data_IF_994740209680
#
_entry.id   IF_994740209680
#
_cell.length_a   1.000
_cell.length_b   1.000
_cell.length_c   1.000
_cell.angle_alpha   90.00
_cell.angle_beta   90.00
_cell.angle_gamma   90.00
#
_symmetry.space_group_name_H-M   'P 1'
#
loop_
_entity.id
_entity.type
_entity.pdbx_description
1 polymer ?
#
# COMPACT_ATOMS: atom_id res chain seq x y z
N UNK A 1 21.76 -18.27 16.92
CA UNK A 1 21.27 -17.67 18.04
C UNK A 1 20.31 -16.01 18.02
N UNK A 2 18.76 -15.86 18.28
CA UNK A 2 18.45 -14.81 18.50
C UNK A 2 18.50 -14.44 19.38
N UNK A 3 18.10 -12.90 19.78
CA UNK A 3 17.64 -12.17 20.71
C UNK A 3 16.65 -11.47 20.78
N UNK A 4 15.59 -11.46 21.98
CA UNK A 4 14.64 -10.82 22.15
C UNK A 4 14.60 -9.03 22.82
N UNK A 5 14.78 -8.57 22.79
CA UNK A 5 14.77 -7.01 23.39
C UNK A 5 13.56 -6.85 24.33
N UNK A 6 12.44 -7.34 24.16
CA UNK A 6 11.47 -6.93 24.98
C UNK A 6 11.49 -7.85 26.36
N UNK A 7 12.08 -8.96 26.23
CA UNK A 7 12.64 -10.32 27.55
C UNK A 7 14.12 -10.11 28.18
N UNK A 8 14.90 -9.65 26.89
CA UNK A 8 16.35 -9.35 27.31
C UNK A 8 16.80 -10.42 27.39
N UNK A 9 16.59 -11.58 26.54
CA UNK A 9 17.09 -13.15 26.71
C UNK A 9 17.64 -13.34 25.37
N UNK A 10 18.57 -14.34 25.10
CA UNK A 10 18.76 -15.29 24.03
C UNK A 10 18.17 -16.73 23.93
N UNK A 11 17.69 -17.13 22.81
CA UNK A 11 17.31 -18.04 22.28
C UNK A 11 18.59 -18.98 21.09
N UNK A 12 18.68 -19.98 20.97
CA UNK A 12 19.33 -21.13 20.11
C UNK A 12 17.85 -22.01 19.36
N UNK A 13 17.55 -21.92 17.92
CA UNK A 13 17.04 -22.78 17.70
C UNK A 13 17.58 -24.54 18.02
N UNK A 14 16.47 -25.48 18.00
CA UNK A 14 16.39 -26.71 18.34
C UNK A 14 17.57 -27.38 18.02
N UNK A 15 18.17 -27.17 16.52
CA UNK A 15 18.94 -27.72 15.44
C UNK A 15 19.90 -27.44 14.63
N UNK A 16 20.96 -27.85 14.84
CA UNK A 16 22.09 -27.22 13.54
C UNK A 16 23.55 -26.59 14.45
N UNK A 17 24.34 -26.76 14.60
CA UNK A 17 25.70 -26.75 15.43
C UNK A 17 25.75 -26.56 13.90
N UNK A 18 25.83 -25.41 13.09
CA UNK A 18 26.15 -25.13 12.12
C UNK A 18 27.16 -23.43 11.82
N UNK A 19 28.23 -23.77 10.95
CA UNK A 19 29.11 -22.40 10.30
C UNK A 19 28.28 -21.83 9.49
N UNK A 20 27.72 -20.59 9.81
CA UNK A 20 27.44 -19.64 8.75
C UNK A 20 28.02 -18.33 8.77
N UNK A 21 28.15 -18.02 7.39
CA UNK A 21 28.34 -16.36 7.13
C UNK A 21 27.53 -15.90 6.50
N UNK A 22 26.05 -16.18 5.88
CA UNK A 22 24.96 -15.86 5.50
C UNK A 22 23.78 -15.88 6.74
N UNK A 23 23.05 -15.23 7.20
CA UNK A 23 21.69 -15.30 7.72
C UNK A 23 21.22 -13.97 7.03
N UNK A 24 19.51 -14.32 6.78
CA UNK A 24 18.64 -13.33 6.14
C UNK A 24 17.12 -14.33 7.20
N UNK A 25 16.54 -13.49 7.40
CA UNK A 25 14.72 -13.48 7.78
C UNK A 25 14.36 -13.31 6.81
N UNK A 26 13.13 -13.78 6.14
CA UNK A 26 11.71 -14.04 5.67
C UNK A 26 10.83 -12.77 5.73
N UNK A 27 9.79 -12.64 5.22
CA UNK A 27 8.82 -11.83 5.53
C UNK A 27 7.31 -12.47 6.78
N UNK A 28 7.66 -13.67 6.51
CA UNK A 28 6.84 -14.04 7.46
C UNK A 28 7.69 -14.52 9.27
N UNK A 29 8.70 -14.13 9.09
CA UNK A 29 9.86 -13.83 10.22
C UNK A 29 10.65 -15.52 10.45
N UNK A 30 10.79 -16.25 9.04
CA UNK A 30 11.07 -17.31 8.95
C UNK A 30 12.98 -17.11 9.17
N UNK A 31 13.38 -18.29 9.45
CA UNK A 31 15.19 -17.76 9.77
C UNK A 31 16.03 -18.49 8.75
N UNK A 32 16.64 -18.40 7.82
CA UNK A 32 17.13 -19.05 6.64
C UNK A 32 18.97 -18.96 6.59
N UNK A 33 19.49 -19.60 7.09
CA UNK A 33 20.93 -20.18 6.66
C UNK A 33 21.56 -20.77 5.73
N UNK A 34 22.59 -19.58 4.95
CA UNK A 34 23.39 -19.81 4.12
C UNK A 34 24.46 -21.14 4.65
N UNK A 35 24.51 -22.51 4.85
CA UNK A 35 25.44 -22.80 5.19
C UNK A 35 25.40 -24.64 3.89
N UNK A 36 26.08 -25.41 4.72
CA UNK A 36 25.86 -26.96 3.80
C UNK A 36 25.68 -27.50 4.75
N UNK A 37 24.35 -28.11 4.86
CA UNK A 37 23.17 -27.49 4.25
C UNK A 37 22.44 -26.40 4.34
N UNK A 38 21.83 -26.00 3.64
CA UNK A 38 20.86 -24.79 3.99
C UNK A 38 19.91 -25.11 5.19
N UNK A 39 19.40 -24.06 5.98
CA UNK A 39 18.35 -25.03 6.78
C UNK A 39 17.57 -23.46 6.32
N UNK A 40 16.27 -23.58 6.72
CA UNK A 40 15.22 -22.58 6.89
C UNK A 40 15.00 -23.07 8.43
N UNK A 41 14.31 -22.23 9.26
CA UNK A 41 14.04 -22.22 10.55
C UNK A 41 12.38 -21.32 11.02
N UNK A 42 11.35 -21.71 11.22
CA UNK A 42 10.55 -20.87 11.85
C UNK A 42 10.97 -19.96 12.98
N UNK A 43 10.23 -18.94 13.10
CA UNK A 43 10.33 -18.23 14.66
C UNK A 43 10.86 -18.61 15.83
N UNK A 44 9.94 -20.27 15.77
CA UNK A 44 10.33 -20.67 17.19
C UNK A 44 11.60 -21.69 17.33
N UNK A 45 12.48 -21.37 15.85
CA UNK A 45 13.71 -21.97 15.69
C UNK A 45 13.73 -23.39 15.35
N UNK A 46 12.46 -23.97 15.39
CA UNK A 46 11.85 -25.54 14.68
C UNK A 46 12.76 -25.53 13.30
N UNK A 47 13.38 -26.44 12.59
CA UNK A 47 13.82 -26.46 11.43
C UNK A 47 11.99 -26.36 10.39
N UNK A 48 12.14 -25.54 9.61
CA UNK A 48 11.19 -26.07 8.53
C UNK A 48 11.73 -26.78 6.99
N UNK A 49 12.79 -27.03 6.51
CA UNK A 49 13.48 -27.54 5.47
C UNK A 49 15.07 -27.30 6.20
N UNK A 50 15.66 -28.44 5.35
CA UNK A 50 17.03 -28.52 5.43
C UNK A 50 17.66 -28.86 4.14
N UNK A 51 18.44 -28.25 3.06
CA UNK A 51 18.84 -29.26 1.87
C UNK A 51 19.99 -29.48 1.87
N UNK A 52 20.90 -29.86 1.45
CA UNK A 52 22.28 -30.07 1.28
C UNK A 52 22.43 -29.76 0.01
N UNK A 53 23.44 -28.44 -0.20
CA UNK A 53 23.73 -27.72 -1.50
C UNK A 53 24.36 -28.49 -2.52
N UNK A 54 24.30 -28.38 -3.49
CA UNK A 54 24.00 -28.79 -4.58
C UNK A 54 25.70 -28.82 -5.21
N UNK A 55 26.25 -28.52 -4.84
CA UNK A 55 27.69 -28.00 -5.12
C UNK A 55 28.59 -28.15 -3.55
N UNK A 56 29.20 -29.68 -2.86
CA UNK A 56 30.22 -30.00 -1.92
C UNK A 56 31.06 -29.04 -2.19
N UNK A 57 31.45 -28.70 -0.74
CA UNK A 57 32.28 -27.74 -0.14
C UNK A 57 32.26 -26.30 -0.27
N UNK A 58 31.17 -25.93 -1.31
CA UNK A 58 31.03 -24.42 -1.32
C UNK A 58 30.90 -23.50 0.04
N UNK A 59 31.50 -22.12 -0.15
CA UNK A 59 31.56 -21.56 0.96
C UNK A 59 30.39 -20.25 0.54
N UNK A 60 29.67 -20.18 1.19
CA UNK A 60 28.30 -19.72 1.38
C UNK A 60 28.57 -18.50 1.99
N UNK A 61 28.51 -17.13 1.47
CA UNK A 61 28.98 -16.11 2.00
C UNK A 61 27.98 -15.12 1.85
N UNK A 62 26.56 -15.16 1.39
CA UNK A 62 25.35 -14.55 1.32
C UNK A 62 24.46 -15.77 1.24
N UNK A 63 23.13 -14.97 1.79
CA UNK A 63 21.59 -15.65 1.89
C UNK A 63 20.64 -14.78 1.64
N UNK A 64 19.85 -14.64 0.58
CA UNK A 64 19.33 -13.65 0.67
C UNK A 64 17.49 -14.36 0.23
N UNK A 65 16.63 -13.51 0.76
CA UNK A 65 15.02 -13.83 0.10
C UNK A 65 14.51 -13.36 -0.78
N UNK A 66 14.12 -13.54 -1.79
CA UNK A 66 13.54 -13.15 -2.86
C UNK A 66 12.29 -13.03 -2.89
N UNK A 67 11.62 -11.60 -3.48
CA UNK A 67 10.23 -11.40 -3.83
C UNK A 67 9.08 -12.77 -3.75
N UNK A 68 9.29 -13.69 -4.22
CA UNK A 68 8.64 -14.62 -4.25
C UNK A 68 8.98 -15.91 -2.91
N UNK A 69 10.02 -15.22 -1.85
CA UNK A 69 9.87 -16.01 -1.37
C UNK A 69 11.03 -17.04 -1.01
N UNK A 70 11.48 -17.29 -2.69
CA UNK A 70 12.84 -17.77 -2.55
C UNK A 70 13.84 -17.44 -2.00
N UNK A 71 15.00 -18.83 -2.28
CA UNK A 71 16.74 -18.19 -1.22
C UNK A 71 17.04 -18.53 -2.26
N UNK A 72 18.17 -17.62 -2.32
CA UNK A 72 19.54 -17.55 -3.01
C UNK A 72 20.94 -17.27 -1.83
N UNK A 73 21.67 -18.60 -2.77
CA UNK A 73 22.79 -18.57 -2.07
C UNK A 73 23.94 -17.87 -3.18
N UNK A 74 25.11 -16.81 -2.09
CA UNK A 74 26.02 -16.50 -2.72
C UNK A 74 27.41 -17.18 -2.46
N UNK A 75 27.75 -18.03 -3.38
CA UNK A 75 28.88 -19.09 -3.26
C UNK A 75 30.35 -18.28 -3.91
N UNK A 76 30.93 -18.36 -2.57
CA UNK A 76 32.39 -17.62 -3.24
C UNK A 76 33.21 -18.68 -3.64
N UNK A 77 33.40 -19.70 -3.25
CA UNK A 77 34.46 -20.42 -3.57
C UNK A 77 34.18 -21.31 -5.19
N UNK A 78 32.75 -21.38 -5.43
CA UNK A 78 32.96 -22.03 -6.77
C UNK A 78 32.09 -21.08 -7.67
N UNK A 79 32.02 -19.63 -7.34
CA UNK A 79 31.76 -18.40 -8.40
C UNK A 79 30.53 -18.67 -9.25
N UNK A 80 29.54 -18.67 -8.51
CA UNK A 80 28.36 -19.03 -8.82
C UNK A 80 26.93 -18.49 -7.56
N UNK A 81 25.81 -18.59 -8.00
CA UNK A 81 24.49 -18.60 -7.23
C UNK A 81 23.73 -19.83 -7.21
N UNK A 82 22.98 -19.94 -6.57
CA UNK A 82 22.24 -20.94 -6.08
C UNK A 82 20.84 -20.45 -5.39
N UNK A 83 19.62 -20.91 -6.74
CA UNK A 83 18.71 -20.82 -6.22
C UNK A 83 17.53 -21.86 -5.51
N UNK A 84 17.06 -21.80 -4.19
CA UNK A 84 16.24 -22.77 -3.72
C UNK A 84 14.46 -22.41 -3.59
N UNK A 85 13.92 -23.18 -3.59
CA UNK A 85 12.39 -23.03 -3.66
C UNK A 85 11.75 -22.70 -2.07
N UNK A 86 11.40 -21.44 -1.65
CA UNK A 86 11.15 -20.98 -0.47
C UNK A 86 10.27 -22.17 0.30
N UNK A 87 9.68 -22.50 -0.24
CA UNK A 87 8.66 -23.54 0.77
C UNK A 87 8.88 -24.67 1.05
N UNK A 88 9.47 -25.43 0.11
CA UNK A 88 10.30 -26.64 -0.12
C UNK A 88 12.02 -27.07 -0.26
N UNK A 89 12.78 -26.02 0.05
CA UNK A 89 13.57 -26.04 0.10
C UNK A 89 14.30 -26.22 -1.69
N UNK A 90 13.53 -27.40 -2.09
CA UNK A 90 13.86 -27.61 -3.46
C UNK A 90 15.06 -26.77 -4.09
N UNK A 91 16.25 -27.27 -5.28
CA UNK A 91 16.96 -26.68 -5.73
C UNK A 91 16.63 -26.31 -7.01
N UNK A 92 16.76 -25.08 -7.22
CA UNK A 92 15.57 -25.05 -8.74
C UNK A 92 17.07 -24.47 -9.62
N UNK A 93 17.74 -23.75 -9.48
CA UNK A 93 19.33 -22.95 -10.31
C UNK A 93 20.09 -22.91 -9.64
N UNK A 94 21.28 -23.39 -10.61
CA UNK A 94 22.64 -22.39 -10.33
C UNK A 94 23.35 -21.79 -11.79
N UNK A 95 23.53 -20.77 -11.41
CA UNK A 95 24.00 -19.52 -12.30
C UNK A 95 25.03 -19.28 -11.93
N UNK A 96 26.60 -19.19 -12.96
CA UNK A 96 27.74 -19.12 -13.10
C UNK A 96 27.80 -17.44 -12.95
N UNK A 97 28.69 -16.91 -12.13
CA UNK A 97 28.67 -15.78 -11.81
C UNK A 97 30.38 -15.39 -12.18
N UNK A 98 30.62 -14.10 -11.31
CA UNK A 98 31.74 -13.81 -11.62
C UNK A 98 32.71 -13.95 -10.43
N UNK A 99 34.33 -14.21 -10.27
CA UNK A 99 35.11 -14.94 -9.35
C UNK A 99 34.29 -14.32 -8.00
N UNK A 100 35.05 -15.08 -7.06
CA UNK A 100 34.74 -15.07 -5.33
C UNK A 100 33.68 -14.27 -5.28
N UNK A 101 32.14 -14.10 -5.65
CA UNK A 101 31.40 -13.28 -5.30
C UNK A 101 30.93 -13.30 -3.90
N UNK A 102 30.95 -12.31 -3.36
CA UNK A 102 30.75 -11.61 -1.99
C UNK A 102 29.60 -10.86 -1.53
N UNK A 103 28.36 -11.24 -0.85
CA UNK A 103 27.75 -9.50 -0.42
C UNK A 103 27.80 -9.07 0.71
N UNK A 104 27.16 -8.29 1.31
CA UNK A 104 27.43 -7.64 2.66
C UNK A 104 26.14 -7.55 3.01
N UNK A 105 25.85 -7.31 4.18
CA UNK A 105 24.64 -6.72 5.07
C UNK A 105 23.10 -7.67 3.98
N UNK A 106 22.22 -7.07 4.03
CA UNK A 106 21.08 -7.34 3.30
C UNK A 106 20.85 -6.76 1.60
N UNK A 107 21.40 -7.57 1.04
CA UNK A 107 21.60 -7.17 -0.42
C UNK A 107 20.71 -6.62 -1.04
N UNK A 108 19.30 -6.71 -0.49
CA UNK A 108 18.24 -6.74 -1.05
C UNK A 108 17.79 -5.28 -0.39
N UNK A 109 18.22 -4.92 0.48
CA UNK A 109 17.12 -4.09 1.63
C UNK A 109 16.05 -4.13 2.02
N UNK A 110 15.43 -5.63 1.94
CA UNK A 110 14.45 -6.39 2.97
C UNK A 110 14.69 -5.98 4.33
N UNK A 111 16.05 -6.12 4.77
CA UNK A 111 15.77 -6.17 6.27
C UNK A 111 15.64 -4.71 6.37
N UNK A 112 16.44 -3.71 5.63
CA UNK A 112 15.88 -2.29 6.60
C UNK A 112 14.64 -1.90 6.14
N UNK A 113 14.32 -2.06 4.98
CA UNK A 113 12.64 -2.45 5.44
C UNK A 113 11.55 -2.65 6.58
N UNK A 114 11.80 -4.05 6.94
CA UNK A 114 10.98 -4.92 7.69
C UNK A 114 11.31 -4.83 8.88
N UNK A 115 12.75 -4.35 9.56
CA UNK A 115 13.60 -4.68 10.73
C UNK A 115 13.16 -3.37 11.56
N UNK A 116 12.79 -1.91 11.08
CA UNK A 116 13.14 -0.89 12.39
C UNK A 116 11.12 -0.52 12.48
N UNK A 117 10.28 -0.75 11.92
CA UNK A 117 8.74 -1.00 12.45
C UNK A 117 8.38 -1.58 11.21
N UNK A 118 7.47 -2.64 10.86
CA UNK A 118 7.29 -3.46 10.06
C UNK A 118 5.82 -2.34 9.33
N UNK A 119 5.94 -1.74 8.14
CA UNK A 119 5.24 -0.88 7.61
C UNK A 119 4.49 -0.92 6.41
N UNK A 120 3.27 -0.70 6.17
CA UNK A 120 2.50 -0.78 4.86
C UNK A 120 2.27 0.55 4.36
N UNK A 121 2.73 1.03 2.88
CA UNK A 121 2.60 2.57 2.10
C UNK A 121 1.02 2.16 0.99
N UNK A 122 0.17 2.98 1.37
CA UNK A 122 -0.27 2.97 0.14
C UNK A 122 -0.48 4.05 -0.43
N UNK A 123 -0.67 4.39 -1.52
CA UNK A 123 -0.92 6.26 -2.73
C UNK A 123 -2.06 5.51 -3.66
N UNK A 124 -2.95 6.84 -3.17
CA UNK A 124 -3.69 7.00 -4.62
C UNK A 124 -3.36 8.67 -5.13
N UNK A 125 -3.98 8.16 -6.43
CA UNK A 125 -4.17 9.56 -6.87
C UNK A 125 -5.62 9.82 -7.59
N UNK A 126 -5.95 10.64 -6.94
CA UNK A 126 -7.42 11.03 -7.96
C UNK A 126 -7.83 12.45 -8.58
N UNK A 127 -8.38 12.56 -9.46
CA UNK A 127 -9.03 13.53 -10.38
C UNK A 127 -10.61 14.25 -9.93
N UNK A 128 -10.32 15.36 -9.70
CA UNK A 128 -11.68 16.14 -9.72
C UNK A 128 -11.80 16.69 -10.56
N UNK A 129 -11.44 16.49 -11.73
CA UNK A 129 -12.17 17.02 -13.30
C UNK A 129 -11.59 18.29 -13.66
N UNK A 130 -12.02 19.40 -12.50
CA UNK A 130 -11.17 20.71 -13.32
C UNK A 130 -10.02 21.05 -12.14
N UNK A 131 -9.33 22.00 -13.13
CA UNK A 131 -7.99 23.34 -12.25
C UNK A 131 -8.82 23.79 -11.33
N UNK A 132 -8.39 23.84 -10.19
CA UNK A 132 -9.10 24.68 -9.01
C UNK A 132 -9.64 24.13 -8.04
N UNK A 133 -10.02 22.21 -7.64
CA UNK A 133 -10.98 22.14 -7.46
C UNK A 133 -10.38 21.56 -6.32
N UNK A 134 -11.46 22.31 -5.00
CA UNK A 134 -11.66 22.18 -3.73
C UNK A 134 -11.64 21.19 -3.00
N UNK A 135 -10.49 20.04 -2.60
CA UNK A 135 -10.74 19.17 -1.46
C UNK A 135 -11.18 19.50 -0.03
N UNK A 136 -12.23 19.20 0.47
CA UNK A 136 -12.69 19.41 1.42
C UNK A 136 -12.22 18.51 2.60
N UNK A 137 -12.93 16.90 2.53
CA UNK A 137 -12.49 16.34 3.46
C UNK A 137 -11.98 14.63 3.29
N UNK A 138 -10.86 14.06 4.11
CA UNK A 138 -10.62 12.48 3.82
C UNK A 138 -10.96 12.00 4.99
N UNK A 139 -12.10 11.04 4.99
CA UNK A 139 -12.72 10.42 6.20
C UNK A 139 -12.26 8.69 5.16
N UNK A 140 -12.18 7.95 6.67
CA UNK A 140 -11.90 6.44 6.36
C UNK A 140 -12.28 5.50 7.83
N UNK A 141 -12.22 4.61 7.62
CA UNK A 141 -12.68 3.70 8.72
C UNK A 141 -13.90 4.04 9.39
N UNK A 142 -14.80 4.58 8.80
CA UNK A 142 -16.29 4.72 9.05
C UNK A 142 -17.63 3.74 9.17
N UNK A 143 -16.78 2.27 9.00
CA UNK A 143 -17.73 1.27 9.11
C UNK A 143 -16.73 0.08 10.02
N UNK A 144 -17.73 -0.94 10.36
CA UNK A 144 -17.32 -2.03 11.33
C UNK A 144 -15.94 -3.26 10.89
N UNK A 145 -15.61 -2.75 9.86
CA UNK A 145 -14.49 -3.58 9.40
C UNK A 145 -13.16 -2.65 9.34
N UNK A 146 -12.85 -1.51 9.42
CA UNK A 146 -12.03 -0.66 9.91
C UNK A 146 -11.37 -0.93 11.17
N UNK A 147 -10.14 -0.99 11.33
CA UNK A 147 -9.57 -1.47 12.79
C UNK A 147 -8.48 -0.31 12.94
N UNK A 148 -7.83 -0.39 14.29
CA UNK A 148 -6.97 0.21 14.63
C UNK A 148 -6.84 -0.22 16.08
N UNK A 149 -5.84 -1.51 16.41
CA UNK A 149 -5.90 -1.72 17.88
C UNK A 149 -4.79 -1.92 17.97
N UNK A 150 -4.86 -1.18 19.53
CA UNK A 150 -3.30 -1.06 20.68
C UNK A 150 -3.29 0.31 20.12
N UNK A 151 -1.93 0.50 19.93
CA UNK A 151 -1.15 1.50 19.32
C UNK A 151 -0.88 1.51 17.81
N UNK A 152 -1.29 0.57 17.14
CA UNK A 152 -0.79 0.91 16.17
C UNK A 152 -1.52 2.00 15.24
N UNK A 153 -0.89 2.38 13.95
CA UNK A 153 -1.12 3.61 13.34
C UNK A 153 -1.83 3.81 11.94
N UNK A 154 -2.20 4.55 11.59
CA UNK A 154 -3.19 4.70 10.42
C UNK A 154 -2.62 6.46 10.08
N UNK A 155 -1.27 6.77 9.51
CA UNK A 155 -1.49 8.09 9.28
C UNK A 155 -1.34 8.40 7.58
N UNK A 156 -2.45 9.51 7.64
CA UNK A 156 -2.49 9.84 6.13
C UNK A 156 -2.57 11.12 6.17
N UNK A 157 -2.19 11.33 4.92
CA UNK A 157 -1.06 12.88 4.20
C UNK A 157 -1.68 13.13 2.66
N UNK A 158 -2.11 14.17 2.54
CA UNK A 158 -2.51 14.56 1.21
C UNK A 158 -1.05 15.68 0.27
N UNK A 159 -1.62 15.91 -0.58
CA UNK A 159 -1.31 16.50 -1.71
C UNK A 159 -2.13 16.90 -2.56
N UNK A 160 -2.23 18.20 -3.50
CA UNK A 160 -3.00 18.73 -4.37
C UNK A 160 -2.35 19.65 -5.27
N UNK A 161 -2.30 19.25 -6.88
CA UNK A 161 -2.11 19.93 -7.42
C UNK A 161 -3.09 19.88 -9.04
N UNK A 162 -2.83 21.49 -9.84
CA UNK A 162 -3.44 21.24 -11.29
C UNK A 162 -3.10 20.61 -12.29
N UNK A 163 -1.92 19.36 -11.91
CA UNK A 163 -1.61 19.04 -12.87
C UNK A 163 -0.85 17.52 -12.01
N UNK A 164 -0.88 16.79 -12.96
CA UNK A 164 -0.67 15.54 -12.30
C UNK A 164 1.25 15.38 -12.32
N UNK A 165 1.80 15.87 -12.68
CA UNK A 165 3.11 16.43 -12.85
C UNK A 165 3.49 17.11 -11.42
N UNK A 166 2.65 18.15 -11.31
CA UNK A 166 2.58 18.86 -10.41
C UNK A 166 2.40 18.36 -8.63
N UNK A 167 2.05 17.40 -8.73
CA UNK A 167 1.89 16.75 -7.70
C UNK A 167 3.22 16.48 -7.13
N UNK A 168 4.26 16.18 -7.53
CA UNK A 168 5.56 15.88 -6.95
C UNK A 168 6.15 16.81 -6.62
N UNK A 169 6.03 18.23 -6.94
CA UNK A 169 6.69 19.42 -6.37
C UNK A 169 6.34 19.98 -5.32
N UNK A 170 4.68 19.33 -5.18
CA UNK A 170 3.96 19.99 -3.76
C UNK A 170 4.53 18.70 -2.33
N UNK A 171 4.75 18.90 -1.61
CA UNK A 171 5.13 18.28 -0.33
C UNK A 171 3.90 18.04 0.41
N UNK A 172 3.81 16.80 1.06
CA UNK A 172 2.54 16.12 1.54
C UNK A 172 2.51 16.74 2.93
N UNK A 173 0.97 17.12 3.15
CA UNK A 173 0.50 17.79 4.54
C UNK A 173 -0.07 16.65 5.10
N UNK A 174 -0.18 16.73 6.69
CA UNK A 174 -0.55 15.53 7.18
C UNK A 174 -2.78 15.80 7.12
N UNK A 175 -3.20 14.66 7.63
CA UNK A 175 -4.48 14.78 7.00
C UNK A 175 -5.50 14.40 8.40
N UNK A 176 -6.01 15.07 8.97
CA UNK A 176 -7.02 14.32 9.62
C UNK A 176 -8.64 13.49 9.46
N UNK A 177 -9.10 12.54 10.13
CA UNK A 177 -9.89 11.57 9.90
C UNK A 177 -11.20 12.68 9.64
N UNK A 178 -11.49 12.69 8.79
CA UNK A 178 -12.74 13.48 8.74
C UNK A 178 -12.83 15.38 8.44
N UNK A 179 -11.47 15.76 8.87
CA UNK A 179 -11.03 17.09 9.03
C UNK A 179 -10.72 17.89 7.52
N UNK A 180 -11.40 19.05 7.90
CA UNK A 180 -10.67 20.04 6.94
C UNK A 180 -9.27 20.15 6.05
N UNK A 181 -9.17 19.61 4.71
CA UNK A 181 -8.15 19.65 4.16
C UNK A 181 -7.35 20.99 4.03
N UNK A 182 -8.08 21.85 3.00
CA UNK A 182 -7.79 23.20 2.73
C UNK A 182 -7.10 22.88 1.56
N UNK A 183 -7.05 22.07 0.61
CA UNK A 183 -6.54 21.25 -0.87
C UNK A 183 -7.06 21.95 -1.43
N UNK A 184 -6.44 22.46 -2.81
CA UNK A 184 -6.84 22.99 -3.66
C UNK A 184 -6.11 22.59 -5.01
N UNK A 185 -6.53 22.13 -6.24
CA UNK A 185 -5.82 21.27 -7.38
C UNK A 185 -6.86 20.33 -7.94
N UNK A 186 -6.73 20.04 -9.45
CA UNK A 186 -7.35 19.12 -9.78
C UNK A 186 -7.10 17.74 -9.34
N UNK A 187 -5.96 17.83 -9.32
CA UNK A 187 -5.63 16.31 -8.63
C UNK A 187 -5.08 16.06 -7.28
N UNK A 188 -5.49 14.96 -6.34
CA UNK A 188 -4.89 14.80 -5.19
C UNK A 188 -4.52 13.97 -5.05
N UNK A 189 -3.26 13.37 -4.56
CA UNK A 189 -2.45 12.42 -4.17
C UNK A 189 -2.56 12.12 -2.67
N UNK A 190 -3.48 11.27 -1.98
CA UNK A 190 -3.52 10.63 -1.02
C UNK A 190 -2.43 9.54 -0.67
N UNK A 191 -1.48 9.32 0.32
CA UNK A 191 -0.54 8.43 1.14
C UNK A 191 -1.38 8.20 2.30
N UNK A 192 -1.28 6.94 2.88
CA UNK A 192 -1.62 5.89 3.84
C UNK A 192 -0.02 5.46 4.32
N UNK A 193 0.24 5.54 5.48
CA UNK A 193 1.29 4.67 6.16
C UNK A 193 0.44 3.81 7.22
N UNK A 194 0.52 2.11 7.42
CA UNK A 194 -0.10 1.49 8.23
C UNK A 194 0.91 0.94 9.38
N UNK A 195 1.51 1.10 10.46
CA UNK A 195 2.05 0.92 11.14
C UNK A 195 1.29 0.10 12.22
N UNK A 196 1.87 -1.43 12.74
CA UNK A 196 1.55 -2.33 13.51
C UNK A 196 1.49 -2.14 15.09
N UNK A 197 0.40 -2.34 15.75
CA UNK A 197 0.56 -2.38 17.10
C UNK A 197 2.03 -3.08 17.82
N UNK A 198 2.72 -2.72 18.94
CA UNK A 198 4.25 -2.98 19.66
C UNK A 198 3.36 -4.49 20.16
N UNK A 199 2.19 -5.06 19.93
CA UNK A 199 2.05 -6.52 20.15
C UNK A 199 1.87 -7.23 18.69
N UNK A 200 2.39 -6.39 17.69
CA UNK A 200 2.03 -7.19 16.27
C UNK A 200 0.45 -7.32 15.36
N UNK A 201 -0.08 -6.85 16.09
CA UNK A 201 -1.61 -6.52 15.58
C UNK A 201 -1.46 -5.44 14.75
N UNK A 202 -2.28 -6.12 13.21
CA UNK A 202 -1.88 -4.49 12.00
C UNK A 202 -3.18 -4.16 12.32
N UNK A 203 -3.34 -2.31 11.96
CA UNK A 203 -4.36 -2.21 11.50
C UNK A 203 -4.89 -2.53 10.33
N UNK A 204 -6.21 -2.21 10.01
CA UNK A 204 -6.98 -2.12 8.88
C UNK A 204 -7.35 -1.02 7.93
N UNK A 205 -7.30 -0.49 7.12
CA UNK A 205 -7.93 0.75 6.39
C UNK A 205 -8.93 -0.03 5.18
N UNK A 206 -10.02 0.15 5.72
CA UNK A 206 -10.79 -0.45 4.88
C UNK A 206 -11.95 0.19 3.94
N UNK A 207 -12.13 1.62 4.06
CA UNK A 207 -12.19 2.56 3.27
C UNK A 207 -11.56 3.51 3.12
N UNK A 208 -11.51 4.42 2.34
CA UNK A 208 -10.88 6.24 2.40
C UNK A 208 -12.03 6.89 0.99
N UNK A 209 -12.97 7.52 1.63
CA UNK A 209 -13.53 8.93 1.06
C UNK A 209 -13.35 9.84 0.85
N UNK A 210 -12.80 10.52 -0.04
CA UNK A 210 -12.53 11.80 -0.77
C UNK A 210 -13.56 12.79 -1.22
N UNK A 211 -14.00 13.69 -0.34
CA UNK A 211 -14.97 14.78 -0.41
C UNK A 211 -14.59 15.76 -1.23
N UNK A 212 -14.75 16.32 -2.33
CA UNK A 212 -14.14 17.78 -2.98
C UNK A 212 -15.65 18.23 -3.53
N UNK A 213 -15.49 19.61 -3.25
CA UNK A 213 -16.61 20.75 -3.50
C UNK A 213 -17.74 20.21 -4.97
N UNK A 214 -17.11 19.31 -5.49
CA UNK A 214 -17.89 19.28 -6.75
C UNK A 214 -18.04 17.75 -6.75
N UNK A 215 -17.88 16.75 -5.75
CA UNK A 215 -17.73 15.53 -5.47
C UNK A 215 -19.38 14.93 -4.03
N UNK A 216 -19.79 16.30 -3.76
CA UNK A 216 -20.96 16.13 -3.31
C UNK A 216 -21.95 16.28 -4.39
N UNK A 217 -21.74 16.66 -5.27
CA UNK A 217 -23.10 16.73 -6.65
C UNK A 217 -22.40 16.62 -8.08
N UNK A 218 -22.74 15.28 -8.29
CA UNK A 218 -22.73 14.89 -9.96
C UNK A 218 -23.94 15.43 -10.47
N UNK A 219 -24.45 16.33 -9.64
CA UNK A 219 -26.01 17.15 -10.42
C UNK A 219 -25.38 19.05 -9.80
N UNK A 220 -24.41 19.21 -9.63
CA UNK A 220 -24.01 20.66 -9.27
C UNK A 220 -23.45 20.92 -10.78
N UNK A 221 -24.46 21.26 -11.97
CA UNK A 221 -24.46 21.50 -13.00
C UNK A 221 -23.95 22.85 -13.60
N UNK A 222 -24.51 23.90 -12.51
CA UNK A 222 -24.26 25.42 -12.69
C UNK A 222 -22.68 25.53 -11.74
N UNK A 223 -22.38 25.23 -11.11
CA UNK A 223 -21.21 24.82 -10.69
C UNK A 223 -20.68 25.67 -8.96
N UNK A 224 -22.40 26.05 -8.75
CA UNK A 224 -22.23 27.22 -7.82
C UNK A 224 -22.29 26.80 -6.58
N UNK A 225 -21.86 25.36 -6.42
CA UNK A 225 -21.47 24.58 -5.26
C UNK A 225 -22.53 23.88 -4.29
N UNK A 226 -23.83 24.00 -5.32
CA UNK A 226 -25.21 22.92 -4.21
C UNK A 226 -25.83 22.78 -5.64
N UNK A 227 -26.27 21.44 -5.35
CA UNK A 227 -27.37 21.16 -6.06
C UNK A 227 -28.80 21.81 -5.50
N UNK A 228 -29.98 22.50 -6.90
CA UNK A 228 -30.85 23.22 -6.42
C UNK A 228 -31.89 23.03 -8.05
N UNK A 229 -32.75 23.66 -8.27
CA UNK A 229 -33.73 23.63 -9.06
C UNK A 229 -32.71 24.53 -10.22
N UNK A 230 -32.16 25.34 -10.74
CA UNK A 230 -31.33 25.53 -11.76
C UNK A 230 -30.39 24.75 -12.24
N UNK A 231 -29.69 23.60 -11.41
CA UNK A 231 -29.19 22.52 -11.96
C UNK A 231 -29.89 21.37 -12.64
N UNK A 232 -31.23 21.43 -11.70
CA UNK A 232 -31.99 20.51 -12.96
C UNK A 232 -33.25 20.85 -13.82
N UNK A 233 -33.03 22.55 -13.94
CA UNK A 233 -33.68 23.37 -15.21
C UNK A 233 -32.74 22.87 -16.46
N UNK A 234 -31.41 22.63 -16.13
CA UNK A 234 -30.16 23.09 -17.23
C UNK A 234 -30.24 21.33 -17.72
N UNK A 235 -30.66 19.85 -17.23
CA UNK A 235 -30.89 18.65 -16.98
C UNK A 235 -32.01 18.64 -18.40
N UNK A 236 -33.43 19.41 -17.79
CA UNK A 236 -34.63 19.03 -17.84
C UNK A 236 -34.67 19.85 -19.62
N UNK A 237 -33.54 20.60 -19.31
CA UNK A 237 -33.81 21.73 -21.04
C UNK A 237 -32.98 20.74 -22.23
N UNK A 238 -32.28 20.04 -21.62
CA UNK A 238 -31.40 19.05 -22.57
C UNK A 238 -31.94 17.93 -23.00
N UNK A 239 -32.86 17.35 -22.13
CA UNK A 239 -33.85 16.20 -23.04
C UNK A 239 -33.56 16.11 -24.38
N UNK A 240 -33.60 14.46 -24.36
CA UNK A 240 -32.96 14.29 -25.70
C UNK A 240 -32.11 14.49 -26.11
N UNK A 241 -31.26 14.62 -25.20
CA UNK A 241 -30.02 15.16 -26.32
C UNK A 241 -28.72 13.90 -25.87
N UNK A 242 -27.57 13.80 -26.59
CA UNK A 242 -26.48 13.29 -26.44
C UNK A 242 -25.49 13.81 -26.11
N UNK A 243 -25.35 13.92 -24.27
CA UNK A 243 -24.71 15.22 -23.45
C UNK A 243 -23.87 14.14 -22.06
N UNK A 244 -22.95 13.35 -22.53
CA UNK A 244 -22.30 12.98 -21.26
C UNK A 244 -22.20 13.29 -20.08
N UNK A 245 -22.05 14.83 -20.19
CA UNK A 245 -22.29 15.78 -18.56
C UNK A 245 -23.65 16.03 -17.98
N UNK A 246 -24.33 15.35 -18.81
CA UNK A 246 -25.84 15.65 -18.40
C UNK A 246 -26.46 14.51 -18.06
N UNK A 247 -26.06 13.36 -18.98
CA UNK A 247 -26.56 11.45 -18.44
C UNK A 247 -25.68 11.66 -17.49
N UNK A 248 -26.99 11.62 -16.25
CA UNK A 248 -26.22 11.33 -15.03
C UNK A 248 -26.33 9.82 -14.63
N UNK A 249 -27.22 8.97 -14.93
CA UNK A 249 -27.42 7.72 -15.28
C UNK A 249 -26.72 6.81 -16.08
N UNK A 250 -25.85 7.42 -17.24
CA UNK A 250 -25.18 7.05 -17.91
C UNK A 250 -25.70 6.07 -19.08
N UNK A 251 -26.86 5.89 -19.43
CA UNK A 251 -27.89 5.35 -20.52
C UNK A 251 -27.41 6.32 -21.88
N UNK A 252 -26.43 7.04 -22.11
CA UNK A 252 -26.30 7.20 -23.02
C UNK A 252 -27.04 8.55 -23.73
N UNK A 253 -28.31 8.65 -23.39
CA UNK A 253 -29.47 9.69 -23.90
C UNK A 253 -29.64 10.79 -22.30
N UNK A 254 -29.61 12.50 -22.27
CA UNK A 254 -30.54 12.95 -21.85
C UNK A 254 -32.08 12.39 -21.35
N UNK A 255 -32.39 12.37 -20.21
CA UNK A 255 -33.57 11.97 -19.90
C UNK A 255 -34.31 12.61 -18.84
N UNK A 256 -35.70 12.39 -18.15
CA UNK A 256 -36.34 12.77 -16.81
C UNK A 256 -35.73 12.18 -16.17
N UNK A 257 -35.03 10.98 -16.28
CA UNK A 257 -34.21 9.69 -15.25
C UNK A 257 -33.11 10.47 -14.24
N UNK A 258 -32.41 10.88 -15.39
CA UNK A 258 -31.08 11.96 -14.89
C UNK A 258 -31.66 13.55 -14.01
N UNK A 259 -32.58 14.07 -14.25
CA UNK A 259 -32.98 14.92 -13.64
C UNK A 259 -34.02 14.47 -12.13
N UNK A 260 -34.24 13.55 -11.76
CA UNK A 260 -34.41 13.04 -10.99
C UNK A 260 -33.80 12.30 -10.28
N UNK A 261 -32.84 11.77 -10.88
CA UNK A 261 -31.53 11.46 -10.25
C UNK A 261 -30.77 12.87 -8.96
N UNK A 262 -31.10 13.82 -9.96
CA UNK A 262 -29.90 15.11 -8.93
C UNK A 262 -31.20 15.41 -8.11
N UNK A 263 -32.56 15.37 -8.10
CA UNK A 263 -33.61 15.94 -7.25
C UNK A 263 -33.54 15.19 -5.75
N UNK A 264 -32.52 13.87 -5.78
CA UNK A 264 -32.11 13.03 -4.48
C UNK A 264 -31.19 13.68 -4.21
N UNK A 265 -30.27 14.28 -4.69
CA UNK A 265 -29.15 15.04 -4.36
C UNK A 265 -28.99 16.73 -3.78
N UNK A 266 -30.56 16.86 -3.71
CA UNK A 266 -31.02 18.40 -3.32
C UNK A 266 -30.42 19.08 -2.28
N UNK A 267 -29.43 19.63 -2.23
CA UNK A 267 -28.55 20.49 -1.15
C UNK A 267 -29.57 21.33 -0.13
N UNK A 268 -31.20 21.69 -0.71
CA UNK A 268 -32.19 22.03 0.36
C UNK A 268 -33.46 21.61 0.28
N UNK A 269 -34.26 21.63 1.37
CA UNK A 269 -35.17 20.91 0.89
C UNK A 269 -36.60 20.91 -0.13
N UNK A 270 -37.32 20.50 -0.93
CA UNK A 270 -37.85 20.80 -2.35
C UNK A 270 -36.63 21.52 -3.43
N UNK A 271 -35.78 21.27 -3.27
CA UNK A 271 -34.54 21.88 -4.25
C UNK A 271 -34.48 23.45 -4.40
N UNK A 272 -34.95 23.84 -3.19
CA UNK A 272 -34.93 25.58 -3.16
C UNK A 272 -33.65 25.97 -3.49
N UNK A 273 -33.56 27.38 -4.19
CA UNK A 273 -32.15 27.64 -5.23
C UNK A 273 -30.95 27.94 -3.54
N UNK A 274 -29.83 27.51 -3.56
CA UNK A 274 -28.87 27.98 -3.04
C UNK A 274 -28.70 29.46 -2.66
N UNK A 275 -28.12 30.10 -1.90
CA UNK A 275 -28.21 31.39 -1.59
C UNK A 275 -26.56 31.61 -2.38
N UNK A 276 -26.52 32.65 -2.92
CA UNK A 276 -25.48 33.40 -3.68
C UNK A 276 -24.17 33.86 -2.65
#
# INVERSE_FOLDING_TARGET
>A
MQFDPATNTFSTPAAAWTYTLGISVDGNGDIVLGSNPIYKFDPSGAVKWSTPHPLPGTDVRGVIVDANNDIWTVNLSSNNISKFDGVTGNHLATIPVGLSPYTYSDATGFAARNITTPSGIWTVVSDGGAAGTAWESISWNNEPQGAQPGDSQITVEARAADTQAGLQLVAYGPVANGGPLGLTGQFIQVKVTLEPASNGDTPVLSDLVLANKDNNATCDIDGNGGVDIADIRIITAARNTVNSLLDIDGDGVVTVLDARKCVLECTNPRCAPVAP
#
